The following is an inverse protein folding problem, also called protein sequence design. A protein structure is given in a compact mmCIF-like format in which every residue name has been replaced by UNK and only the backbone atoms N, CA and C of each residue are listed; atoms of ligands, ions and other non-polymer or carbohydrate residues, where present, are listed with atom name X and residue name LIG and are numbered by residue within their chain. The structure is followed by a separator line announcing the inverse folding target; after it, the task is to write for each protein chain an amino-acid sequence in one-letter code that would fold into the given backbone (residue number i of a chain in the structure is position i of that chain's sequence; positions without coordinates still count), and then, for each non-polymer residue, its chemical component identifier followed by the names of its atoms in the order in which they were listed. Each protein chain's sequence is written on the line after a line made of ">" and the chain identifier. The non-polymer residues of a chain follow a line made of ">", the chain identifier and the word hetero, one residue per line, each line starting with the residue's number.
data_IF_416398701984
#
_entry.id   IF_416398701984
#
_cell.length_a   1.000
_cell.length_b   1.000
_cell.length_c   1.000
_cell.angle_alpha   90.00
_cell.angle_beta   90.00
_cell.angle_gamma   90.00
#
_symmetry.space_group_name_H-M   'P 1'
#
loop_
_entity.id
_entity.type
_entity.pdbx_description
1 polymer ?
#
# COMPACT_ATOMS: atom_id res chain seq x y z
N UNK A 1 8.93 -31.50 -11.60
CA UNK A 1 9.69 -31.25 -10.67
C UNK A 1 10.14 -30.17 -10.61
N UNK A 2 9.57 -29.32 -9.60
CA UNK A 2 9.70 -28.07 -9.61
C UNK A 2 11.19 -27.71 -8.69
N UNK A 3 12.55 -27.47 -10.01
CA UNK A 3 13.79 -27.04 -8.93
C UNK A 3 13.42 -26.08 -8.01
N UNK A 4 13.97 -26.32 -6.67
CA UNK A 4 14.51 -25.26 -5.56
C UNK A 4 15.39 -24.27 -6.36
N UNK A 5 14.25 -22.98 -6.90
CA UNK A 5 15.06 -21.79 -7.08
C UNK A 5 15.32 -21.31 -5.49
N UNK A 6 16.97 -21.38 -5.19
CA UNK A 6 18.28 -21.29 -4.37
C UNK A 6 17.57 -19.60 -4.07
N UNK A 7 17.44 -18.52 -3.07
CA UNK A 7 17.82 -17.54 -2.09
C UNK A 7 18.81 -16.58 -2.85
N UNK A 8 19.26 -17.61 -4.11
CA UNK A 8 20.81 -17.00 -4.40
C UNK A 8 20.58 -15.88 -6.06
N UNK A 9 19.23 -16.30 -6.26
CA UNK A 9 18.87 -15.99 -7.82
C UNK A 9 18.31 -14.36 -7.80
N UNK A 10 18.36 -13.86 -6.62
CA UNK A 10 17.85 -12.62 -6.74
C UNK A 10 19.15 -11.56 -6.53
N UNK A 11 18.98 -10.47 -7.12
CA UNK A 11 19.98 -9.64 -7.90
C UNK A 11 19.78 -8.46 -6.87
N UNK A 12 19.57 -8.03 -5.94
CA UNK A 12 19.52 -7.42 -5.46
C UNK A 12 20.63 -7.45 -4.00
N UNK A 13 21.24 -6.70 -3.37
CA UNK A 13 21.62 -6.77 -2.58
C UNK A 13 21.31 -5.73 -1.32
N UNK A 14 20.61 -6.64 -0.47
CA UNK A 14 20.30 -5.92 0.87
C UNK A 14 21.31 -5.48 1.82
N UNK A 15 21.68 -4.16 2.83
CA UNK A 15 21.93 -4.46 3.71
C UNK A 15 21.86 -5.28 5.28
N UNK A 16 22.69 -5.52 6.09
CA UNK A 16 22.90 -6.40 6.91
C UNK A 16 20.78 -6.35 7.62
N UNK A 17 20.28 -7.27 8.06
CA UNK A 17 18.63 -6.85 8.50
C UNK A 17 18.65 -6.10 9.45
N UNK A 18 19.87 -6.38 10.38
CA UNK A 18 19.56 -5.17 11.57
C UNK A 18 19.72 -3.73 11.41
N UNK A 19 20.05 -3.52 10.11
CA UNK A 19 20.52 -2.04 9.68
C UNK A 19 19.26 -1.66 8.66
N UNK A 20 18.26 -2.71 8.32
CA UNK A 20 17.45 -2.65 7.00
C UNK A 20 16.02 -2.46 8.07
N UNK A 21 15.16 -1.59 7.36
CA UNK A 21 13.93 -1.31 7.74
C UNK A 21 12.94 -1.77 6.41
N UNK A 22 11.84 -2.43 6.70
CA UNK A 22 11.24 -3.42 5.73
C UNK A 22 9.61 -3.13 5.97
N UNK A 23 9.44 -2.52 5.21
CA UNK A 23 7.88 -1.64 4.54
C UNK A 23 7.71 -2.25 3.11
N UNK A 24 6.24 -2.97 4.22
CA UNK A 24 5.65 -4.15 3.04
C UNK A 24 4.28 -3.97 2.74
N UNK A 25 4.16 -3.79 1.63
CA UNK A 25 2.08 -3.61 0.93
C UNK A 25 1.75 -4.98 1.40
N UNK A 26 0.78 -5.08 1.49
CA UNK A 26 -0.45 -6.13 1.75
C UNK A 26 -0.59 -7.04 0.69
N UNK A 27 -2.04 -6.43 -0.01
CA UNK A 27 -2.68 -7.15 -1.07
C UNK A 27 -1.90 -7.13 -2.25
N UNK A 28 -1.70 -8.44 -2.67
CA UNK A 28 -0.69 -8.82 -4.22
C UNK A 28 1.00 -8.68 -3.50
N UNK A 29 1.06 -8.64 -2.23
CA UNK A 29 2.44 -8.52 -1.98
C UNK A 29 2.58 -9.56 -1.11
N UNK A 30 2.00 -9.78 0.09
CA UNK A 30 2.45 -10.56 1.73
C UNK A 30 1.17 -11.62 1.29
N UNK A 31 -0.41 -11.09 0.48
CA UNK A 31 -1.46 -12.02 0.01
C UNK A 31 -1.44 -12.06 -1.12
N UNK A 32 -1.63 -13.23 -1.69
CA UNK A 32 -2.52 -12.90 -2.98
C UNK A 32 -3.76 -11.78 -2.83
N UNK A 33 -4.19 -11.91 -3.84
CA UNK A 33 -4.79 -10.63 -4.71
C UNK A 33 -6.51 -11.18 -4.52
N UNK A 34 -7.46 -11.75 -3.75
CA UNK A 34 -9.23 -12.33 -3.76
C UNK A 34 -9.90 -11.73 -4.60
N UNK A 35 -11.30 -12.00 -4.60
CA UNK A 35 -12.24 -11.22 -5.66
C UNK A 35 -12.57 -10.58 -4.48
N UNK A 36 -13.05 -10.71 -2.99
CA UNK A 36 -13.36 -9.73 -2.51
C UNK A 36 -12.69 -9.25 -0.89
N UNK A 37 -12.17 -7.81 -0.29
CA UNK A 37 -11.75 -7.61 0.83
C UNK A 37 -11.70 -8.66 2.01
N UNK A 38 -12.93 -9.03 2.27
CA UNK A 38 -13.54 -10.44 3.35
C UNK A 38 -12.54 -11.98 2.74
N UNK A 39 -12.43 -12.17 1.62
CA UNK A 39 -12.13 -13.14 0.98
C UNK A 39 -10.43 -13.82 0.77
N UNK A 40 -9.82 -12.63 1.79
CA UNK A 40 -8.41 -12.91 1.42
C UNK A 40 -7.89 -14.07 2.47
N UNK A 41 -6.92 -14.81 2.50
CA UNK A 41 -6.19 -16.34 2.60
C UNK A 41 -4.81 -15.79 2.95
N UNK A 42 -4.50 -15.64 4.33
CA UNK A 42 -3.16 -15.66 4.86
C UNK A 42 -2.88 -16.90 4.67
N UNK A 43 -1.55 -16.92 4.07
CA UNK A 43 -0.63 -17.71 3.82
C UNK A 43 -0.25 -18.78 4.63
N UNK A 44 0.13 -19.87 5.07
CA UNK A 44 0.26 -20.82 6.05
C UNK A 44 1.91 -20.40 6.04
N UNK A 45 2.57 -19.72 7.55
CA UNK A 45 4.12 -19.97 7.48
C UNK A 45 4.42 -18.46 7.34
N UNK A 46 2.98 -17.68 6.73
CA UNK A 46 3.94 -15.91 6.74
C UNK A 46 3.71 -15.15 7.71
N UNK A 47 3.24 -15.60 8.97
CA UNK A 47 3.44 -15.33 10.10
C UNK A 47 4.67 -15.21 10.74
N UNK A 48 4.80 -16.57 10.78
CA UNK A 48 6.24 -16.82 11.35
C UNK A 48 7.15 -16.49 10.75
N UNK A 49 7.32 -16.36 9.03
CA UNK A 49 8.24 -15.77 8.71
C UNK A 49 8.64 -14.19 8.84
N UNK A 50 6.95 -13.18 9.32
CA UNK A 50 7.56 -12.03 9.38
C UNK A 50 7.79 -11.67 11.19
N UNK A 51 7.38 -13.06 11.79
CA UNK A 51 7.66 -12.42 12.89
C UNK A 51 9.49 -12.97 13.18
N UNK A 52 10.05 -13.65 12.68
CA UNK A 52 11.58 -14.14 12.39
C UNK A 52 11.56 -12.69 11.70
N UNK A 53 11.51 -12.18 10.78
CA UNK A 53 11.98 -11.17 10.22
C UNK A 53 12.04 -10.22 10.96
N UNK A 54 11.15 -9.08 11.82
CA UNK A 54 10.54 -8.94 12.80
C UNK A 54 11.87 -8.12 13.96
N UNK A 55 11.86 -9.55 14.35
CA UNK A 55 13.24 -9.78 15.10
C UNK A 55 14.67 -9.99 14.94
N UNK A 56 14.69 -10.57 13.52
CA UNK A 56 15.74 -10.09 12.70
C UNK A 56 16.56 -8.49 12.46
N UNK A 57 15.24 -7.66 12.19
CA UNK A 57 15.77 -6.27 12.18
C UNK A 57 15.26 -5.43 13.27
N UNK A 58 15.21 -6.19 14.31
CA UNK A 58 14.74 -5.50 15.87
C UNK A 58 13.85 -4.26 15.75
N UNK A 59 12.63 -4.47 15.25
CA UNK A 59 10.72 -4.43 15.37
C UNK A 59 10.97 -3.37 13.91
N UNK A 60 12.05 -3.44 13.15
CA UNK A 60 12.01 -2.49 11.68
C UNK A 60 10.80 -2.69 10.85
N UNK A 61 9.83 -3.67 11.16
CA UNK A 61 8.96 -4.21 10.52
C UNK A 61 7.75 -3.13 10.20
N UNK A 62 7.26 -2.61 9.26
CA UNK A 62 6.04 -1.98 9.01
C UNK A 62 5.21 -2.66 7.57
N UNK A 63 3.81 -2.26 7.97
CA UNK A 63 2.96 -2.90 6.55
C UNK A 63 2.21 -1.54 6.05
N UNK A 64 2.63 -1.29 5.53
CA UNK A 64 1.66 0.09 3.93
C UNK A 64 0.80 -0.34 3.31
N UNK A 65 -0.60 -0.24 3.69
CA UNK A 65 -1.72 -0.75 2.60
C UNK A 65 -2.79 -0.04 2.32
N UNK A 66 -3.67 -0.15 1.88
CA UNK A 66 -4.72 0.63 1.42
C UNK A 66 -5.94 0.31 1.96
N UNK A 67 -5.77 -1.02 3.05
CA UNK A 67 -6.43 -0.97 3.68
C UNK A 67 -6.62 -0.22 5.08
N UNK A 68 -7.72 -0.41 6.08
CA UNK A 68 -7.75 0.28 7.19
C UNK A 68 -6.96 -0.33 8.52
N UNK A 69 -6.48 0.35 9.08
CA UNK A 69 -5.49 -0.78 10.05
C UNK A 69 -6.21 -1.92 10.80
N UNK A 70 -7.55 -1.65 11.52
CA UNK A 70 -8.10 -2.97 11.80
C UNK A 70 -8.37 -4.17 10.96
N UNK A 71 -8.30 -3.87 9.41
CA UNK A 71 -8.55 -4.81 8.89
C UNK A 71 -6.99 -5.81 8.77
N UNK A 72 -5.75 -5.11 8.20
CA UNK A 72 -4.62 -5.37 8.71
C UNK A 72 -4.52 -6.59 10.21
N UNK A 73 -4.88 -5.49 11.34
CA UNK A 73 -4.89 -6.38 12.02
C UNK A 73 -5.40 -7.65 12.75
N UNK A 74 -6.42 -7.71 11.93
CA UNK A 74 -7.60 -8.64 11.48
C UNK A 74 -6.50 -10.07 11.32
N UNK A 75 -6.14 -9.94 10.11
CA UNK A 75 -5.49 -10.81 9.28
C UNK A 75 -3.70 -10.75 10.02
N UNK A 76 -3.05 -10.00 10.61
CA UNK A 76 -1.65 -10.18 10.81
C UNK A 76 -1.25 -10.33 12.39
N UNK A 77 -2.49 -9.40 13.26
CA UNK A 77 -1.89 -9.04 14.77
C UNK A 77 -1.00 -8.09 14.75
N UNK A 78 -0.88 -8.20 16.22
CA UNK A 78 0.34 -7.27 16.53
C UNK A 78 1.64 -7.80 15.72
N UNK A 79 1.64 -8.88 14.47
CA UNK A 79 3.44 -9.28 13.97
C UNK A 79 3.64 -7.82 13.56
N UNK A 80 3.22 -6.97 12.21
CA UNK A 80 3.89 -5.91 12.40
C UNK A 80 4.22 -4.59 13.20
N UNK A 81 5.34 -3.85 13.23
CA UNK A 81 5.67 -3.01 14.47
C UNK A 81 4.95 -2.10 14.09
N UNK A 82 4.90 -1.33 13.10
CA UNK A 82 4.16 -0.40 12.52
C UNK A 82 3.37 -0.80 11.41
N UNK A 83 1.80 0.24 11.44
CA UNK A 83 0.85 -0.27 10.64
C UNK A 83 0.63 1.21 9.73
N UNK A 84 0.68 1.37 8.47
CA UNK A 84 0.21 2.46 7.57
C UNK A 84 -1.16 2.25 7.11
N UNK A 85 -2.39 2.55 7.26
CA UNK A 85 -2.90 2.21 6.40
C UNK A 85 -4.17 3.28 5.64
N UNK A 86 -4.70 3.24 5.09
CA UNK A 86 -5.45 4.29 4.32
C UNK A 86 -4.47 4.99 3.13
N UNK A 87 -3.88 4.10 2.83
CA UNK A 87 -2.69 4.76 2.05
C UNK A 87 -1.46 5.72 2.33
N UNK A 88 -1.97 5.32 3.97
CA UNK A 88 -1.32 6.67 4.36
C UNK A 88 -1.62 7.93 5.46
N UNK A 89 -3.24 7.75 5.10
CA UNK A 89 -4.09 8.77 6.00
C UNK A 89 -4.22 8.20 7.62
N UNK A 90 -4.04 6.68 7.68
CA UNK A 90 -3.67 6.29 9.56
C UNK A 90 -2.31 5.69 8.99
N UNK A 91 -2.28 5.95 10.56
CA UNK A 91 -0.64 5.57 10.79
C UNK A 91 -0.45 4.72 12.59
N UNK A 92 -0.13 3.73 13.12
CA UNK A 92 0.16 3.17 14.13
C UNK A 92 2.01 3.17 14.17
N UNK A 93 2.16 3.63 15.01
CA UNK A 93 3.45 3.84 14.89
C UNK A 93 4.42 2.38 15.83
N UNK A 94 3.47 1.87 16.35
CA UNK A 94 3.74 0.55 17.50
C UNK A 94 2.66 -0.21 17.77
N UNK A 95 2.92 -1.82 17.92
CA UNK A 95 2.00 -2.49 18.71
C UNK A 95 1.16 -1.94 19.73
N UNK A 96 -0.47 -1.74 19.91
CA UNK A 96 -1.35 -1.27 20.72
C UNK A 96 -1.22 0.15 21.11
N UNK A 97 -0.30 1.03 20.10
CA UNK A 97 -0.31 2.25 19.84
C UNK A 97 -1.04 3.46 19.14
N UNK A 98 -1.58 4.64 19.75
CA UNK A 98 -2.69 5.64 19.06
C UNK A 98 -2.67 5.47 17.83
N UNK A 99 -3.84 5.39 17.39
CA UNK A 99 -4.00 5.59 15.77
C UNK A 99 -3.46 7.45 15.49
N UNK A 100 -2.55 7.83 14.49
CA UNK A 100 -2.69 8.96 14.05
C UNK A 100 -3.37 8.98 12.91
N UNK A 101 -3.96 10.21 12.55
CA UNK A 101 -4.58 10.80 11.39
C UNK A 101 -4.27 12.07 10.58
N UNK A 102 -3.81 11.86 9.60
CA UNK A 102 -3.34 12.96 8.63
C UNK A 102 -4.64 13.85 8.98
N UNK A 103 -3.95 15.13 9.05
CA UNK A 103 -4.77 16.19 8.07
C UNK A 103 -5.20 16.74 7.05
N UNK A 104 -6.41 15.64 6.85
CA UNK A 104 -6.94 16.07 5.04
C UNK A 104 -7.30 17.28 5.08
N UNK A 105 -7.32 17.64 3.86
CA UNK A 105 -8.46 18.58 3.38
C UNK A 105 -9.51 18.57 3.41
N UNK A 106 -10.38 19.84 3.56
CA UNK A 106 -11.90 19.35 3.30
C UNK A 106 -12.02 18.99 2.18
N UNK A 107 -13.01 18.28 1.80
CA UNK A 107 -13.28 18.04 0.10
C UNK A 107 -14.64 18.53 0.23
N UNK A 108 -14.62 19.87 -1.10
CA UNK A 108 -15.55 20.56 -1.54
C UNK A 108 -17.35 19.30 -1.44
N UNK A 109 -18.26 20.17 -1.15
CA UNK A 109 -19.22 18.96 -0.68
C UNK A 109 -19.93 19.02 -2.29
N UNK A 110 -19.99 20.07 -2.79
CA UNK A 110 -20.68 20.22 -4.53
C UNK A 110 -19.62 19.25 -5.26
N UNK A 111 -18.75 18.72 -4.90
CA UNK A 111 -18.45 17.49 -5.89
C UNK A 111 -18.84 16.37 -5.86
N UNK A 112 -19.29 15.66 -4.76
CA UNK A 112 -19.81 14.37 -4.22
C UNK A 112 -21.64 14.68 -4.95
N UNK A 113 -22.17 16.16 -4.62
CA UNK A 113 -23.26 16.28 -4.83
C UNK A 113 -23.34 16.25 -6.67
N UNK A 114 -22.61 16.53 -7.29
CA UNK A 114 -21.96 17.11 -9.07
C UNK A 114 -21.57 15.48 -9.20
N UNK A 115 -21.31 14.32 -8.70
CA UNK A 115 -20.95 13.03 -8.28
C UNK A 115 -22.10 12.17 -8.86
N UNK A 116 -23.10 12.26 -7.78
CA UNK A 116 -23.86 12.14 -7.78
C UNK A 116 -25.35 12.00 -8.82
N UNK A 117 -25.10 13.42 -9.42
CA UNK A 117 -26.26 13.65 -10.68
C UNK A 117 -25.40 13.08 -11.48
N UNK A 118 -24.10 13.00 -12.00
CA UNK A 118 -23.53 12.92 -13.06
C UNK A 118 -23.79 11.07 -13.49
N UNK A 119 -23.51 10.72 -12.46
CA UNK A 119 -23.44 9.19 -11.84
C UNK A 119 -25.08 8.77 -12.46
N UNK A 120 -25.93 9.41 -12.22
CA UNK A 120 -27.23 9.22 -12.23
C UNK A 120 -28.28 9.01 -13.90
N UNK A 121 -26.89 9.95 -14.53
CA UNK A 121 -26.92 10.02 -16.11
C UNK A 121 -26.49 8.69 -16.28
N UNK A 122 -25.40 8.03 -16.07
CA UNK A 122 -24.65 7.08 -16.64
C UNK A 122 -24.71 5.32 -16.12
N UNK A 123 -25.50 4.79 -16.08
CA UNK A 123 -26.31 3.38 -15.70
C UNK A 123 -24.69 2.81 -15.55
N UNK A 124 -25.05 1.85 -14.30
CA UNK A 124 -23.61 0.78 -14.94
C UNK A 124 -22.40 1.68 -13.89
N UNK A 125 -22.19 3.03 -13.63
CA UNK A 125 -21.45 3.90 -13.03
C UNK A 125 -21.49 3.30 -11.06
N UNK A 126 -20.75 3.73 -10.28
CA UNK A 126 -20.91 3.71 -8.57
C UNK A 126 -19.98 4.95 -8.27
N UNK A 127 -20.51 5.62 -7.45
CA UNK A 127 -19.93 6.34 -6.52
C UNK A 127 -19.08 5.23 -5.41
N UNK A 128 -17.73 5.01 -4.48
CA UNK A 128 -17.31 4.81 -3.72
C UNK A 128 -16.83 6.49 -2.77
N UNK A 129 -17.55 6.21 -1.37
CA UNK A 129 -16.81 7.09 -0.89
C UNK A 129 -15.05 7.02 0.05
N UNK A 130 -14.08 7.32 0.01
CA UNK A 130 -12.83 7.34 0.92
C UNK A 130 -13.25 8.46 1.76
N UNK A 131 -11.78 7.95 3.10
CA UNK A 131 -11.75 9.56 3.49
C UNK A 131 -10.72 10.31 2.87
N UNK A 132 -11.86 11.88 2.68
CA UNK A 132 -10.71 13.06 2.17
C UNK A 132 -11.31 12.52 0.88
N UNK A 133 -12.01 11.66 0.00
CA UNK A 133 -11.88 11.50 -1.41
C UNK A 133 -12.61 10.90 -1.74
N UNK A 134 -12.67 10.84 -3.17
CA UNK A 134 -13.89 9.27 -4.01
C UNK A 134 -13.61 8.93 -5.03
N UNK A 135 -13.92 7.72 -5.24
CA UNK A 135 -13.88 6.93 -6.46
C UNK A 135 -15.01 6.61 -7.35
N UNK A 136 -14.78 6.89 -8.62
CA UNK A 136 -15.55 6.88 -9.58
C UNK A 136 -15.33 5.75 -10.27
N UNK A 137 -15.98 4.77 -10.31
CA UNK A 137 -15.95 3.29 -11.09
C UNK A 137 -17.30 3.23 -12.16
N UNK A 138 -16.44 2.35 -13.56
CA UNK A 138 -16.77 2.64 -14.53
C UNK A 138 -17.20 1.14 -14.74
N UNK A 139 -16.32 0.20 -13.96
CA UNK A 139 -16.40 -1.19 -14.64
C UNK A 139 -17.92 -1.97 -15.01
N UNK A 140 -18.77 -1.77 -14.87
CA UNK A 140 -20.29 -1.66 -15.75
C UNK A 140 -20.53 -0.97 -17.06
N UNK A 141 -19.81 0.36 -16.96
CA UNK A 141 -20.04 0.66 -18.04
C UNK A 141 -18.66 1.83 -18.70
N UNK A 142 -17.49 0.70 -19.29
CA UNK A 142 -17.00 1.06 -19.74
C UNK A 142 -16.80 2.90 -20.67
N UNK A 143 -17.95 2.69 -21.57
CA UNK A 143 -17.92 4.00 -22.11
C UNK A 143 -18.00 5.46 -21.39
N UNK A 144 -18.31 5.07 -19.62
CA UNK A 144 -18.14 6.40 -19.06
C UNK A 144 -16.69 6.73 -18.88
N UNK A 145 -16.07 6.09 -18.97
CA UNK A 145 -14.44 6.30 -18.35
C UNK A 145 -14.46 7.59 -19.06
N UNK A 146 -14.36 8.20 -20.24
CA UNK A 146 -13.88 9.22 -20.73
C UNK A 146 -14.41 10.20 -20.09
N UNK A 147 -16.26 10.48 -19.54
CA UNK A 147 -17.31 11.48 -19.44
C UNK A 147 -16.24 11.73 -17.93
N UNK A 148 -16.62 10.35 -16.97
CA UNK A 148 -16.44 10.45 -15.50
C UNK A 148 -14.89 11.01 -15.51
N UNK A 149 -13.49 11.03 -16.27
CA UNK A 149 -12.49 11.33 -16.37
C UNK A 149 -12.28 12.93 -16.73
N UNK A 150 -13.48 13.49 -17.55
CA UNK A 150 -13.15 14.89 -17.65
C UNK A 150 -13.78 15.86 -16.58
N UNK A 151 -14.96 15.32 -16.21
CA UNK A 151 -15.59 16.13 -14.94
C UNK A 151 -14.94 16.06 -13.66
N UNK A 152 -14.08 14.27 -13.06
CA UNK A 152 -12.76 15.12 -12.49
C UNK A 152 -11.98 16.00 -12.52
N UNK A 153 -11.43 15.95 -13.61
CA UNK A 153 -10.31 17.15 -13.95
C UNK A 153 -10.95 18.43 -13.99
N UNK A 154 -11.71 18.21 -13.79
CA UNK A 154 -12.35 19.82 -13.92
C UNK A 154 -12.47 20.00 -12.39
N UNK A 155 -13.24 19.19 -11.81
CA UNK A 155 -13.18 19.50 -10.27
C UNK A 155 -11.53 19.48 -9.51
N UNK A 156 -10.99 18.68 -10.54
CA UNK A 156 -9.30 18.80 -9.37
C UNK A 156 -8.72 20.16 -9.76
N UNK A 157 -9.00 20.21 -11.24
CA UNK A 157 -8.43 21.61 -11.63
C UNK A 157 -8.52 23.32 -10.83
N UNK A 158 -9.53 23.02 -10.31
CA UNK A 158 -10.28 24.32 -9.44
C UNK A 158 -9.61 23.58 -7.75
N UNK A 159 -9.07 22.84 -7.73
CA UNK A 159 -8.35 22.32 -5.89
C UNK A 159 -7.02 23.09 -6.02
N UNK A 160 -6.41 24.14 -6.96
CA UNK A 160 -4.99 24.75 -6.80
C UNK A 160 -4.17 23.53 -6.11
N UNK A 161 -4.15 22.32 -6.70
CA UNK A 161 -3.08 21.35 -6.28
C UNK A 161 -3.47 20.14 -5.03
N UNK A 162 -4.53 21.21 -4.45
CA UNK A 162 -4.98 20.28 -3.25
C UNK A 162 -5.32 18.59 -3.25
N UNK A 163 -6.00 18.18 -4.57
CA UNK A 163 -6.35 17.52 -4.79
C UNK A 163 -6.21 16.80 -6.11
N UNK A 164 -5.38 15.43 -6.43
CA UNK A 164 -4.71 14.79 -7.43
C UNK A 164 -6.72 13.80 -7.94
N UNK A 165 -6.31 14.01 -9.05
CA UNK A 165 -7.01 12.72 -10.00
C UNK A 165 -6.15 11.85 -10.20
N UNK A 166 -6.59 10.76 -10.08
CA UNK A 166 -5.33 9.30 -10.14
C UNK A 166 -6.25 8.12 -11.19
N UNK A 167 -5.88 7.40 -12.03
CA UNK A 167 -6.12 6.31 -12.24
C UNK A 167 -6.19 4.94 -11.34
N UNK A 168 -7.38 4.48 -11.23
CA UNK A 168 -7.66 3.08 -10.58
C UNK A 168 -7.68 1.79 -11.72
N UNK A 169 -8.45 0.87 -11.68
CA UNK A 169 -8.67 -0.62 -11.97
C UNK A 169 -10.03 0.06 -12.22
N UNK A 170 -10.36 0.06 -13.72
CA UNK A 170 -11.65 0.80 -13.92
C UNK A 170 -12.39 1.26 -12.94
N UNK A 171 -11.56 2.33 -12.76
CA UNK A 171 -12.32 3.39 -11.56
C UNK A 171 -11.05 4.77 -11.95
N UNK A 172 -11.79 5.68 -11.48
CA UNK A 172 -11.01 7.65 -11.41
C UNK A 172 -11.17 7.49 -9.89
N UNK A 173 -10.22 8.02 -9.26
CA UNK A 173 -9.99 8.33 -7.80
C UNK A 173 -9.46 10.10 -7.93
N UNK A 174 -10.24 10.63 -6.90
CA UNK A 174 -9.70 11.84 -6.31
C UNK A 174 -9.37 11.54 -4.77
N UNK A 175 -8.31 12.44 -4.64
CA UNK A 175 -7.87 11.96 -3.21
C UNK A 175 -6.43 13.34 -2.88
N UNK A 176 -6.51 13.47 -2.02
CA UNK A 176 -5.48 14.80 -1.35
C UNK A 176 -4.13 14.16 -1.71
N UNK A 177 -3.96 15.38 -2.26
CA UNK A 177 -2.45 15.68 -2.66
C UNK A 177 -1.34 15.12 -1.09
N UNK A 178 -0.41 14.78 -1.65
CA UNK A 178 0.97 14.76 -0.31
C UNK A 178 0.26 13.80 0.33
N UNK A 179 -1.02 12.91 0.63
CA UNK A 179 -0.24 12.04 1.42
C UNK A 179 -1.10 10.57 0.56
N UNK A 180 0.24 9.84 0.30
CA UNK A 180 0.17 8.77 -0.13
C UNK A 180 0.85 7.53 0.65
N UNK A 181 1.13 6.43 0.50
CA UNK A 181 2.31 5.45 0.85
C UNK A 181 3.51 5.76 0.50
N UNK A 182 4.01 6.99 0.17
CA UNK A 182 5.37 7.47 -0.05
C UNK A 182 5.55 8.44 1.26
N UNK A 183 4.62 9.27 1.94
CA UNK A 183 4.17 10.14 2.79
C UNK A 183 4.63 9.02 3.96
N UNK A 184 3.30 8.06 3.91
CA UNK A 184 3.54 7.12 5.00
C UNK A 184 4.66 6.43 5.81
N UNK A 185 5.58 5.95 4.31
CA UNK A 185 7.37 5.69 4.19
C UNK A 185 7.92 6.47 5.00
N UNK A 186 7.76 8.01 4.69
CA UNK A 186 8.66 8.99 5.28
C UNK A 186 8.22 9.54 6.61
N UNK A 187 7.07 9.60 7.33
CA UNK A 187 6.31 9.68 8.49
C UNK A 187 7.22 8.29 9.44
N UNK A 188 7.40 6.78 9.32
CA UNK A 188 7.95 5.86 9.97
C UNK A 188 9.19 6.43 9.93
N UNK A 189 9.74 6.13 9.02
CA UNK A 189 11.38 6.08 9.15
C UNK A 189 11.99 7.36 9.90
N UNK A 190 11.40 8.43 10.29
CA UNK A 190 11.66 9.18 11.40
C UNK A 190 11.44 8.64 13.35
N UNK A 191 10.26 7.71 12.96
CA UNK A 191 10.68 7.35 14.36
C UNK A 191 11.66 6.18 14.57
N UNK A 192 12.18 5.83 15.80
CA UNK A 192 12.28 4.79 16.18
C UNK A 192 10.81 3.31 16.08
N UNK A 193 11.75 2.09 15.55
CA UNK A 193 12.99 1.68 15.36
C UNK A 193 13.43 1.67 14.23
N UNK A 194 13.29 2.70 13.34
CA UNK A 194 12.79 2.60 11.63
C UNK A 194 14.18 3.87 11.49
N UNK A 195 14.27 5.08 12.51
CA UNK A 195 15.30 6.03 12.07
C UNK A 195 17.05 5.12 11.94
N UNK A 196 17.30 5.83 11.12
CA UNK A 196 18.60 5.20 10.68
C UNK A 196 18.75 4.43 9.53
N UNK A 197 17.64 3.31 9.68
CA UNK A 197 18.08 2.41 8.78
C UNK A 197 17.86 3.03 7.49
N UNK A 198 18.30 1.33 6.50
CA UNK A 198 18.16 1.61 5.13
C UNK A 198 16.53 0.76 4.85
N UNK A 199 15.55 1.95 4.31
CA UNK A 199 14.46 1.83 3.79
C UNK A 199 14.47 0.24 2.13
N UNK A 200 13.77 -0.87 2.97
CA UNK A 200 13.64 -1.56 2.13
C UNK A 200 11.71 -1.73 1.70
N UNK A 201 11.10 -1.14 0.50
CA UNK A 201 9.54 -1.19 0.06
C UNK A 201 9.80 -2.67 -0.80
N UNK A 202 8.46 -3.48 -0.67
CA UNK A 202 7.87 -4.04 -1.54
C UNK A 202 6.36 -4.24 -1.38
N UNK A 203 6.23 -3.94 -3.20
CA UNK A 203 4.66 -3.81 -3.45
C UNK A 203 4.57 -4.30 -5.14
N UNK A 204 2.98 -4.27 -5.22
CA UNK A 204 2.32 -4.87 -6.37
C UNK A 204 1.79 -3.89 -7.36
N UNK A 205 1.33 -2.56 -6.88
CA UNK A 205 0.28 -2.05 -7.45
C UNK A 205 1.11 -0.52 -8.16
N UNK A 206 0.21 0.39 -8.28
CA UNK A 206 0.36 1.56 -9.22
C UNK A 206 0.91 2.98 -7.54
N UNK A 207 -0.08 2.21 -6.64
CA UNK A 207 -0.43 3.30 -5.13
C UNK A 207 1.30 2.90 -4.57
N UNK A 208 1.76 2.08 -5.13
CA UNK A 208 3.17 1.78 -4.19
C UNK A 208 4.48 2.73 -4.81
N UNK A 209 4.40 2.99 -5.91
CA UNK A 209 5.04 3.34 -6.58
C UNK A 209 6.04 5.21 -6.14
N UNK A 210 4.59 5.51 -5.06
CA UNK A 210 5.04 6.62 -3.91
C UNK A 210 6.09 6.71 -3.46
N UNK A 211 5.93 4.96 -2.41
CA UNK A 211 6.65 4.49 -1.56
C UNK A 211 8.18 4.16 -1.92
N UNK A 212 7.89 3.49 -3.50
CA UNK A 212 9.37 3.00 -3.69
C UNK A 212 10.39 4.15 -4.45
N UNK A 213 9.40 5.53 -4.69
CA UNK A 213 9.97 6.67 -4.94
C UNK A 213 10.69 7.57 -3.40
N UNK A 214 9.95 7.22 -2.61
CA UNK A 214 10.72 7.50 -1.19
C UNK A 214 11.39 6.87 -0.93
N UNK A 215 11.49 5.55 -0.37
CA UNK A 215 12.67 4.65 0.19
C UNK A 215 14.03 5.02 -1.26
N UNK A 216 13.57 5.30 -2.40
CA UNK A 216 14.68 5.47 -3.27
C UNK A 216 15.65 6.75 -3.08
N UNK A 217 15.01 7.50 -2.54
CA UNK A 217 15.16 8.96 -1.97
C UNK A 217 16.12 8.98 -0.72
N UNK A 218 15.81 7.65 -0.40
CA UNK A 218 16.17 8.06 0.90
C UNK A 218 17.57 6.93 1.33
N UNK A 219 17.76 6.17 -0.20
CA UNK A 219 19.08 5.25 -0.38
C UNK A 219 18.62 4.18 -0.54
N UNK A 220 17.59 3.73 0.19
CA UNK A 220 16.97 1.83 0.17
C UNK A 220 16.95 1.77 -0.88
N UNK A 221 15.48 0.45 -1.33
CA UNK A 221 15.71 -0.60 -1.86
C UNK A 221 13.76 -0.32 -2.31
N UNK A 222 13.34 -0.22 -3.38
CA UNK A 222 12.08 0.07 -3.91
C UNK A 222 12.32 -1.77 -5.08
N UNK A 223 11.65 -2.68 -4.35
CA UNK A 223 10.66 -4.01 -5.15
C UNK A 223 9.78 -3.85 -5.57
N UNK A 224 9.36 -4.69 -6.56
CA UNK A 224 8.32 -4.94 -7.64
C UNK A 224 7.68 -6.10 -7.52
N UNK A 225 6.03 -6.45 -7.34
CA UNK A 225 5.76 -7.36 -8.01
C UNK A 225 4.84 -7.32 -9.37
N UNK A 226 4.91 -7.60 -10.24
CA UNK A 226 5.67 -9.30 -10.73
C UNK A 226 7.12 -8.64 -10.76
N UNK A 227 7.86 -7.51 -11.37
CA UNK A 227 8.98 -7.11 -11.71
C UNK A 227 10.30 -8.01 -11.26
N UNK A 228 10.22 -7.91 -9.79
CA UNK A 228 11.66 -8.39 -9.24
C UNK A 228 11.14 -9.61 -8.22
N UNK A 229 10.30 -10.02 -8.48
CA UNK A 229 9.15 -11.66 -8.07
C UNK A 229 8.21 -11.57 -8.59
N UNK A 230 8.28 -12.52 -9.58
CA UNK A 230 7.03 -12.90 -10.65
C UNK A 230 5.81 -13.11 -9.58
N UNK A 231 5.64 -13.31 -8.34
CA UNK A 231 4.64 -13.84 -7.91
C UNK A 231 4.44 -13.21 -6.58
N UNK A 232 3.55 -13.09 -5.42
CA UNK A 232 3.56 -12.74 -4.36
C UNK A 232 4.12 -14.37 -3.78
N UNK A 233 3.82 -15.56 -4.34
CA UNK A 233 4.50 -16.64 -2.89
C UNK A 233 5.59 -16.42 -3.28
N UNK A 234 6.60 -16.35 -4.94
CA UNK A 234 8.08 -16.20 -4.68
C UNK A 234 8.76 -15.26 -3.70
N UNK A 235 7.86 -13.93 -3.77
CA UNK A 235 8.23 -13.02 -2.67
C UNK A 235 8.03 -13.25 -1.26
N UNK A 236 7.33 -13.94 -1.03
CA UNK A 236 7.32 -14.97 0.35
C UNK A 236 8.21 -15.92 0.91
N UNK A 237 8.75 -16.42 -0.16
CA UNK A 237 9.55 -17.76 0.03
C UNK A 237 11.11 -17.04 -0.11
N UNK A 238 10.99 -16.13 -0.66
CA UNK A 238 12.66 -14.99 -0.86
C UNK A 238 12.22 -14.36 1.02
N UNK A 239 11.14 -14.21 1.24
CA UNK A 239 11.17 -13.30 2.58
C UNK A 239 11.57 -14.38 4.04
N UNK A 240 11.14 -15.34 3.67
CA UNK A 240 11.56 -16.56 5.03
C UNK A 240 12.61 -16.85 4.54
N UNK A 241 13.18 -16.94 3.70
CA UNK A 241 14.84 -17.59 3.48
C UNK A 241 15.96 -16.25 3.96
N UNK A 242 15.65 -15.05 4.30
CA UNK A 242 16.34 -14.10 5.04
C UNK A 242 16.39 -14.35 6.07
N UNK A 243 15.87 -15.24 7.12
CA UNK A 243 15.53 -15.65 8.22
C UNK A 243 15.85 -17.16 8.67
N UNK A 244 15.96 -17.82 7.48
CA UNK A 244 15.80 -18.80 7.44
C UNK A 244 17.33 -19.84 7.45
N UNK A 245 18.24 -19.34 8.84
CA UNK A 245 19.63 -20.59 8.46
C UNK A 245 19.77 -21.20 7.53
N UNK A 246 20.17 -21.82 6.66
CA UNK A 246 20.77 -22.62 5.74
C UNK A 246 20.77 -24.04 7.11
N UNK A 247 20.03 -25.29 7.16
CA UNK A 247 20.43 -26.52 8.04
C UNK A 247 21.08 -27.00 6.93
#
# INVERSE_FOLDING_TARGET
>A
MLGSLGAQDFRFHLPPLNETAFLLDFDGTLVDIAPTPESVVVPNGLLDSLRRLREACGDALAVVSGRPIDQIDHFLGDVPFAVAGEHGVAIRHRPGGPIERAALPTLPPEWLAQARDLLATLPGTRLEHKEGGFVLHYRAAPEAAETLRQAASEWVKHSKGTFLLLPAKMAWEIRPAGIDKGYAVSLLMESPPFTGRKPVFVGDDVTDEDAIAAVSRMGGVGLRIPSDFPTPSIFRAWLASLTGGSR
#
